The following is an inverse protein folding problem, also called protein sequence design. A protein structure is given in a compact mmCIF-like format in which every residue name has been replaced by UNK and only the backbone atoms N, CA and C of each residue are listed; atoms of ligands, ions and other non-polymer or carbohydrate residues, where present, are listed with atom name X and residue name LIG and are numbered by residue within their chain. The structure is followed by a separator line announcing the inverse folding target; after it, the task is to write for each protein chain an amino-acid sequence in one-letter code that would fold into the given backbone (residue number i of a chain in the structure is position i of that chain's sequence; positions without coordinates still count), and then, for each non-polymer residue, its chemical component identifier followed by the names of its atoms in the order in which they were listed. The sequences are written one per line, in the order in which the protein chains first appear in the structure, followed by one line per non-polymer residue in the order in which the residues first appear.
data_IF_808538296899
#
_entry.id   IF_808538296899
#
_cell.length_a   1.000
_cell.length_b   1.000
_cell.length_c   1.000
_cell.angle_alpha   90.00
_cell.angle_beta   90.00
_cell.angle_gamma   90.00
#
_symmetry.space_group_name_H-M   'P 1'
#
loop_
_entity.id
_entity.type
_entity.pdbx_description
1 polymer ?
#
# COMPACT_ATOMS: atom_id res chain seq x y z
N UNK A 1 36.88 -49.70 -71.03
CA UNK A 1 36.80 -50.44 -70.28
C UNK A 1 37.43 -49.38 -68.87
N UNK A 2 36.86 -49.28 -68.24
CA UNK A 2 37.36 -48.71 -67.00
C UNK A 2 36.07 -47.54 -65.96
N UNK A 3 35.17 -48.29 -65.47
CA UNK A 3 34.02 -47.38 -64.74
C UNK A 3 34.94 -46.64 -63.27
N UNK A 4 35.31 -45.29 -63.64
CA UNK A 4 35.11 -44.85 -62.41
C UNK A 4 34.29 -44.08 -60.92
N UNK A 5 33.97 -44.72 -59.93
CA UNK A 5 33.25 -44.42 -58.98
C UNK A 5 33.30 -43.35 -58.98
N UNK A 6 32.27 -42.25 -58.80
CA UNK A 6 31.86 -41.17 -57.65
C UNK A 6 31.67 -41.69 -56.49
N UNK A 7 32.45 -41.39 -55.08
CA UNK A 7 31.94 -41.26 -53.96
C UNK A 7 31.65 -39.73 -53.32
N UNK A 8 30.21 -39.62 -53.56
CA UNK A 8 29.66 -38.51 -52.82
C UNK A 8 30.02 -38.52 -51.28
N UNK A 9 30.65 -37.49 -50.78
CA UNK A 9 31.16 -36.69 -49.55
C UNK A 9 29.80 -36.27 -48.73
N UNK A 10 28.87 -36.35 -48.34
CA UNK A 10 27.98 -35.48 -47.89
C UNK A 10 28.34 -35.18 -46.45
N UNK A 11 28.23 -33.99 -46.09
CA UNK A 11 28.58 -32.88 -45.19
C UNK A 11 27.63 -32.69 -44.45
N UNK A 12 27.51 -33.63 -43.51
CA UNK A 12 26.71 -33.24 -41.96
C UNK A 12 26.60 -31.82 -41.63
N UNK A 13 26.35 -30.99 -41.92
CA UNK A 13 26.42 -29.56 -40.84
C UNK A 13 25.21 -29.76 -40.02
N UNK A 14 25.84 -29.74 -38.61
CA UNK A 14 25.32 -29.99 -37.39
C UNK A 14 25.30 -27.99 -36.94
N UNK A 15 23.62 -27.69 -37.15
CA UNK A 15 23.68 -26.01 -36.44
C UNK A 15 23.43 -26.72 -35.53
N UNK A 16 23.69 -26.11 -34.35
CA UNK A 16 24.03 -26.09 -33.07
C UNK A 16 22.67 -24.92 -32.63
N UNK A 17 21.53 -25.21 -32.95
CA UNK A 17 20.66 -23.95 -32.22
C UNK A 17 20.42 -24.28 -30.53
N UNK A 18 21.45 -22.69 -30.27
CA UNK A 18 21.70 -23.07 -28.76
C UNK A 18 20.24 -21.97 -28.93
N UNK A 19 19.17 -22.85 -28.54
CA UNK A 19 18.00 -22.01 -27.69
C UNK A 19 18.41 -21.34 -26.69
N UNK A 20 18.40 -19.81 -26.67
CA UNK A 20 18.11 -18.75 -25.63
C UNK A 20 16.92 -19.51 -24.79
N UNK A 21 16.90 -20.41 -23.95
CA UNK A 21 15.51 -20.50 -22.80
C UNK A 21 15.32 -19.48 -22.14
N UNK A 22 14.54 -18.61 -21.88
CA UNK A 22 14.20 -17.42 -21.33
C UNK A 22 14.53 -17.82 -19.77
N UNK A 23 15.44 -16.92 -18.93
CA UNK A 23 15.69 -17.21 -17.56
C UNK A 23 14.48 -17.51 -16.77
N UNK A 24 14.17 -18.55 -15.91
CA UNK A 24 13.30 -18.56 -14.82
C UNK A 24 12.87 -17.51 -14.13
N UNK A 25 11.48 -16.80 -13.64
CA UNK A 25 11.84 -15.90 -13.30
C UNK A 25 12.29 -16.25 -11.25
N UNK A 26 12.69 -15.33 -11.40
CA UNK A 26 13.34 -15.30 -9.89
C UNK A 26 12.52 -16.12 -9.06
N UNK A 27 13.01 -17.30 -8.24
CA UNK A 27 12.22 -17.97 -6.85
C UNK A 27 11.77 -16.76 -5.87
N UNK A 28 10.26 -16.99 -5.84
CA UNK A 28 9.89 -16.45 -4.63
C UNK A 28 11.22 -16.38 -3.66
N UNK A 29 10.95 -14.90 -3.18
CA UNK A 29 11.77 -15.10 -1.53
C UNK A 29 11.32 -15.60 -0.62
N UNK A 30 12.52 -16.45 -0.24
CA UNK A 30 12.33 -17.58 0.90
C UNK A 30 12.23 -16.54 2.12
N UNK A 31 10.52 -17.28 2.78
CA UNK A 31 10.10 -16.86 3.88
C UNK A 31 10.89 -17.75 5.18
N UNK A 32 11.40 -17.49 6.05
CA UNK A 32 11.36 -18.32 6.84
C UNK A 32 11.48 -17.23 8.46
N UNK A 33 11.50 -18.44 9.39
CA UNK A 33 11.13 -17.74 10.69
C UNK A 33 11.59 -18.06 11.58
N UNK A 34 12.14 -17.77 13.20
CA UNK A 34 13.09 -17.90 14.02
C UNK A 34 12.31 -17.56 15.45
N UNK A 35 12.51 -18.65 16.42
CA UNK A 35 11.68 -18.30 17.85
C UNK A 35 12.61 -16.65 18.04
N UNK A 36 12.31 -16.43 19.01
CA UNK A 36 12.17 -15.27 19.91
C UNK A 36 11.56 -14.84 21.14
N UNK A 37 12.33 -14.40 22.28
CA UNK A 37 12.10 -13.70 23.20
C UNK A 37 11.64 -12.50 23.56
N UNK A 38 10.44 -11.99 24.35
CA UNK A 38 10.23 -10.64 24.36
C UNK A 38 11.38 -9.79 24.78
N UNK A 39 12.63 -10.50 25.60
CA UNK A 39 13.82 -10.14 25.82
C UNK A 39 14.67 -9.31 24.62
N UNK A 40 14.73 -10.10 23.68
CA UNK A 40 15.39 -9.74 22.12
C UNK A 40 14.45 -8.42 21.13
N UNK A 41 13.30 -7.99 21.55
CA UNK A 41 12.66 -7.60 21.03
C UNK A 41 13.42 -5.79 21.75
N UNK A 42 13.78 -4.97 20.69
CA UNK A 42 14.49 -3.87 21.23
C UNK A 42 13.91 -2.74 21.66
N UNK A 43 13.59 -2.38 22.57
CA UNK A 43 12.69 -1.26 23.08
C UNK A 43 11.20 -1.62 23.33
N UNK A 44 10.97 -2.74 23.62
CA UNK A 44 9.78 -3.28 23.85
C UNK A 44 9.26 -3.06 25.38
N UNK A 45 10.17 -2.82 26.46
CA UNK A 45 9.56 -2.13 27.51
C UNK A 45 9.21 -0.84 27.92
N UNK A 46 9.69 -0.07 26.76
CA UNK A 46 9.53 1.20 26.53
C UNK A 46 8.34 1.67 25.93
N UNK A 47 7.85 1.32 25.07
CA UNK A 47 6.54 1.10 24.40
C UNK A 47 5.57 1.44 24.76
N UNK A 48 4.34 2.32 24.78
CA UNK A 48 2.82 2.38 25.05
C UNK A 48 2.24 1.54 24.07
N UNK A 49 2.30 -0.14 24.93
CA UNK A 49 1.84 -0.77 24.08
C UNK A 49 -0.16 -0.76 23.64
N UNK A 50 -0.33 0.03 24.64
CA UNK A 50 -2.09 0.51 24.67
C UNK A 50 -2.64 1.07 23.65
N UNK A 51 -1.06 2.13 23.00
CA UNK A 51 -2.01 2.88 21.54
C UNK A 51 -2.19 1.78 20.65
N UNK A 52 -1.54 0.73 20.66
CA UNK A 52 -2.14 -0.13 19.70
C UNK A 52 -3.47 -0.48 19.88
N UNK A 53 -4.10 -0.81 21.04
CA UNK A 53 -4.90 -1.18 21.23
C UNK A 53 -6.44 -1.30 20.20
N UNK A 54 -6.30 0.21 20.03
CA UNK A 54 -7.50 0.44 18.64
C UNK A 54 -7.36 -0.07 17.53
N UNK A 55 -6.38 -0.61 17.05
CA UNK A 55 -5.78 -1.30 16.09
C UNK A 55 -6.12 -2.92 16.47
N UNK A 56 -5.37 -3.38 17.26
CA UNK A 56 -5.83 -5.08 18.13
C UNK A 56 -7.14 -4.80 17.57
N UNK A 57 -8.15 -3.90 18.41
CA UNK A 57 -9.17 -4.49 18.51
C UNK A 57 -10.52 -4.41 17.48
N UNK A 58 -10.05 -3.53 16.22
CA UNK A 58 -9.94 -3.34 15.20
C UNK A 58 -10.14 -5.16 14.11
N UNK A 59 -8.49 -5.22 14.46
CA UNK A 59 -8.13 -6.51 14.01
C UNK A 59 -8.84 -7.96 14.20
N UNK A 60 -9.03 -7.91 15.37
CA UNK A 60 -9.63 -9.05 16.32
C UNK A 60 -11.14 -9.07 15.77
N UNK A 61 -11.84 -8.04 15.73
CA UNK A 61 -13.20 -8.05 14.83
C UNK A 61 -13.38 -8.61 13.71
N UNK A 62 -12.47 -8.53 12.66
CA UNK A 62 -12.45 -8.89 11.36
C UNK A 62 -11.58 -10.69 11.45
N UNK A 63 -10.92 -10.97 12.24
CA UNK A 63 -10.33 -12.13 12.46
C UNK A 63 -11.02 -13.11 13.22
N UNK A 64 -11.80 -13.05 14.21
CA UNK A 64 -12.71 -13.84 15.17
C UNK A 64 -14.05 -14.64 14.01
N UNK A 65 -15.04 -13.72 12.97
CA UNK A 65 -15.77 -14.28 12.27
C UNK A 65 -15.24 -15.50 11.67
N UNK A 66 -13.70 -15.36 11.09
CA UNK A 66 -13.51 -16.46 10.38
C UNK A 66 -13.49 -18.13 11.04
N UNK A 67 -13.64 -18.14 12.04
CA UNK A 67 -13.32 -19.02 12.67
C UNK A 67 -12.56 -20.34 12.74
N UNK A 68 -12.67 -21.10 11.63
CA UNK A 68 -11.90 -22.68 11.41
C UNK A 68 -10.94 -22.28 10.09
N UNK A 69 -11.31 -20.82 9.57
CA UNK A 69 -10.87 -20.87 8.24
C UNK A 69 -9.42 -19.77 8.40
N UNK A 70 -8.29 -20.25 7.77
CA UNK A 70 -6.73 -19.87 7.61
C UNK A 70 -7.17 -18.25 7.23
N UNK A 71 -6.52 -17.40 8.21
CA UNK A 71 -6.07 -16.03 8.34
C UNK A 71 -5.32 -15.38 6.33
N UNK A 72 -6.71 -14.73 6.08
CA UNK A 72 -5.99 -14.37 4.42
C UNK A 72 -5.51 -15.67 3.77
N UNK A 73 -6.07 -16.83 3.66
CA UNK A 73 -5.41 -18.22 3.28
C UNK A 73 -4.40 -18.76 3.54
N UNK A 74 -3.68 -18.34 4.96
CA UNK A 74 -2.20 -19.10 5.12
C UNK A 74 -2.25 -19.72 6.74
N UNK A 75 -2.94 -20.54 6.05
CA UNK A 75 -2.41 -21.80 7.68
C UNK A 75 -1.78 -21.29 8.59
N UNK A 76 -0.47 -21.24 8.07
CA UNK A 76 0.59 -20.95 8.75
C UNK A 76 0.45 -19.86 9.85
N UNK A 77 -0.51 -18.70 9.95
CA UNK A 77 -0.58 -18.01 10.97
C UNK A 77 -2.27 -18.52 11.55
N UNK A 78 -2.72 -19.09 11.55
CA UNK A 78 -3.83 -19.51 12.06
C UNK A 78 -5.13 -19.51 11.77
N UNK A 79 -5.83 -19.96 12.71
CA UNK A 79 -7.52 -19.63 11.88
C UNK A 79 -8.11 -18.67 13.16
N UNK A 80 -9.13 -18.06 13.17
CA UNK A 80 -9.82 -17.33 14.14
C UNK A 80 -10.45 -17.97 15.44
N UNK A 81 -9.99 -19.10 15.17
CA UNK A 81 -10.40 -19.91 16.86
C UNK A 81 -8.74 -20.21 17.38
N UNK A 82 -7.77 -20.15 16.66
CA UNK A 82 -6.42 -20.43 17.14
C UNK A 82 -5.96 -18.34 17.74
N UNK A 83 -6.89 -17.25 17.47
CA UNK A 83 -6.74 -16.28 17.72
C UNK A 83 -8.01 -15.83 19.17
N UNK A 84 -9.04 -16.56 19.07
CA UNK A 84 -10.20 -16.36 19.96
C UNK A 84 -9.65 -16.03 21.57
N UNK A 85 -8.80 -16.73 22.14
CA UNK A 85 -8.32 -16.32 23.62
C UNK A 85 -8.19 -14.95 23.44
N UNK A 86 -7.11 -14.32 22.96
CA UNK A 86 -5.91 -13.55 22.80
C UNK A 86 -7.37 -12.50 22.78
N UNK A 87 -8.01 -11.88 21.37
CA UNK A 87 -8.76 -11.48 21.45
C UNK A 87 -10.32 -11.31 22.16
N UNK A 88 -10.83 -12.52 22.69
CA UNK A 88 -11.98 -12.37 23.72
C UNK A 88 -11.09 -11.51 25.02
N UNK A 89 -9.84 -11.98 25.44
CA UNK A 89 -9.49 -11.05 26.33
C UNK A 89 -9.20 -9.86 26.55
N UNK A 90 -8.56 -9.12 24.90
CA UNK A 90 -8.07 -8.19 24.75
C UNK A 90 -9.30 -7.04 24.84
N UNK A 91 -10.36 -7.59 24.07
CA UNK A 91 -11.79 -6.80 24.21
C UNK A 91 -12.87 -6.36 25.81
N UNK A 92 -11.59 -7.35 26.90
CA UNK A 92 -12.56 -6.50 28.30
C UNK A 92 -11.29 -5.59 28.59
N UNK A 93 -9.70 -5.29 27.78
CA UNK A 93 -9.24 -4.59 28.68
C UNK A 93 -9.58 -3.08 28.67
N UNK A 94 -9.44 -2.08 29.54
CA UNK A 94 -10.06 -0.64 29.75
C UNK A 94 -8.48 -0.28 28.90
N UNK A 95 -9.00 0.67 28.14
CA UNK A 95 -8.68 1.96 27.32
C UNK A 95 -7.01 2.40 28.36
N UNK A 96 -5.73 2.67 27.42
CA UNK A 96 -5.02 2.81 28.21
C UNK A 96 -4.28 2.21 29.10
N UNK A 97 -4.70 0.98 29.30
CA UNK A 97 -3.50 0.21 30.43
C UNK A 97 -2.80 -0.43 29.85
N UNK A 98 -1.84 -0.05 29.49
CA UNK A 98 -0.37 -0.62 29.53
C UNK A 98 0.20 -2.09 29.71
N UNK A 99 0.20 -1.90 30.72
CA UNK A 99 0.44 -3.11 32.39
C UNK A 99 -0.44 -4.18 32.01
N UNK A 100 -1.65 -3.72 31.74
CA UNK A 100 -2.27 -5.19 31.43
C UNK A 100 -2.31 -5.83 29.88
N UNK A 101 -2.03 -4.96 28.80
CA UNK A 101 -2.26 -5.05 27.77
C UNK A 101 -0.51 -6.01 27.50
N UNK A 102 0.42 -5.30 27.92
CA UNK A 102 1.50 -6.11 27.99
C UNK A 102 1.72 -7.07 28.37
N UNK A 103 1.06 -7.42 29.42
CA UNK A 103 0.87 -8.89 30.30
C UNK A 103 0.10 -10.02 29.79
N UNK A 104 -1.25 -9.41 28.95
CA UNK A 104 -1.93 -10.53 28.09
C UNK A 104 -0.75 -10.83 26.76
N UNK A 105 -0.19 -10.04 25.97
CA UNK A 105 0.71 -9.96 24.75
C UNK A 105 1.54 -11.21 25.17
N UNK A 106 2.21 -11.08 26.50
CA UNK A 106 3.55 -12.21 26.76
C UNK A 106 3.06 -13.37 27.24
N UNK A 107 1.60 -13.16 27.99
CA UNK A 107 0.69 -14.41 28.27
C UNK A 107 0.13 -15.46 27.27
N UNK A 108 -0.25 -14.39 26.14
CA UNK A 108 -1.11 -15.61 25.14
C UNK A 108 -0.04 -15.39 23.94
N UNK A 109 0.65 -14.37 23.42
CA UNK A 109 1.69 -14.67 22.06
C UNK A 109 3.03 -14.54 22.54
N UNK A 110 3.56 -15.24 21.28
CA UNK A 110 5.18 -15.46 21.58
C UNK A 110 5.82 -14.93 19.79
N UNK A 111 6.85 -14.27 20.25
CA UNK A 111 7.84 -13.42 19.10
C UNK A 111 7.91 -14.01 18.14
N UNK A 112 8.17 -14.15 16.82
CA UNK A 112 8.83 -14.80 15.94
C UNK A 112 8.94 -13.93 15.01
N UNK A 113 10.64 -14.29 14.57
CA UNK A 113 11.46 -13.11 14.18
C UNK A 113 11.23 -13.57 12.38
N UNK A 114 11.10 -12.67 11.83
CA UNK A 114 10.59 -12.94 9.95
C UNK A 114 12.20 -12.68 9.21
N UNK A 115 12.43 -13.59 8.82
CA UNK A 115 13.58 -13.78 7.56
C UNK A 115 13.12 -13.83 6.15
N UNK A 116 13.38 -12.80 5.26
CA UNK A 116 13.30 -12.75 3.87
C UNK A 116 14.72 -12.93 3.28
N UNK A 117 14.65 -14.07 2.45
CA UNK A 117 15.98 -14.24 1.63
C UNK A 117 16.95 -14.54 2.36
N UNK A 118 17.63 -15.18 3.83
CA UNK A 118 18.21 -15.19 4.46
C UNK A 118 18.97 -14.29 5.61
N UNK A 119 17.96 -12.77 4.68
CA UNK A 119 17.93 -11.61 6.27
C UNK A 119 16.71 -11.28 6.79
N UNK A 120 17.03 -10.73 8.08
CA UNK A 120 16.58 -10.56 8.88
C UNK A 120 15.94 -8.66 8.63
N UNK A 121 16.91 -7.97 7.94
CA UNK A 121 16.53 -6.41 7.71
C UNK A 121 15.89 -6.50 6.39
N UNK A 122 15.26 -5.62 6.37
CA UNK A 122 14.46 -4.98 5.09
C UNK A 122 14.02 -3.62 5.00
N UNK A 123 13.18 -3.35 3.55
CA UNK A 123 13.11 -1.58 3.81
C UNK A 123 11.59 -1.39 4.87
N UNK A 124 11.75 -0.17 5.75
CA UNK A 124 10.39 0.05 6.00
C UNK A 124 10.58 1.82 5.69
N UNK A 125 9.09 2.25 4.94
CA UNK A 125 9.06 3.91 4.35
C UNK A 125 7.69 4.21 5.15
N UNK A 126 7.29 4.62 4.72
CA UNK A 126 5.83 5.68 5.47
C UNK A 126 4.76 6.18 4.61
N UNK A 127 3.82 6.50 4.86
CA UNK A 127 2.40 6.96 4.29
C UNK A 127 1.91 7.22 5.02
N UNK A 128 0.71 8.78 4.43
CA UNK A 128 -0.12 9.34 4.96
C UNK A 128 -1.48 9.59 4.31
N UNK A 129 -2.59 9.85 4.83
CA UNK A 129 -3.42 10.68 4.88
C UNK A 129 -3.34 12.10 4.25
N UNK A 130 -3.12 12.59 2.85
CA UNK A 130 -3.41 14.09 2.45
C UNK A 130 -4.32 14.39 3.29
N UNK A 131 -4.45 15.69 3.95
CA UNK A 131 -5.37 16.79 4.18
C UNK A 131 -5.46 18.03 3.25
N UNK A 132 -6.34 18.27 2.18
CA UNK A 132 -6.87 19.26 1.33
C UNK A 132 -8.02 19.78 1.73
N UNK A 133 -7.77 20.81 0.97
CA UNK A 133 -9.00 22.47 1.26
C UNK A 133 -9.81 21.87 0.20
N UNK A 134 -11.24 22.59 0.70
CA UNK A 134 -11.99 22.03 -0.77
C UNK A 134 -13.47 22.47 0.01
N UNK A 135 -14.71 22.42 -0.75
CA UNK A 135 -15.92 23.06 -0.91
C UNK A 135 -17.17 21.70 -1.79
N UNK A 136 -18.06 21.96 -1.36
CA UNK A 136 -19.26 21.27 -2.07
C UNK A 136 -19.45 21.88 -3.73
N UNK A 137 -19.17 23.00 -3.52
CA UNK A 137 -19.74 23.98 -4.27
C UNK A 137 -18.51 24.20 -5.25
N UNK A 138 -18.24 24.70 -6.68
CA UNK A 138 -17.44 25.41 -7.22
C UNK A 138 -17.96 26.89 -6.70
N UNK A 139 -16.84 27.68 -6.61
CA UNK A 139 -17.08 29.03 -5.89
C UNK A 139 -15.57 29.24 -5.33
N UNK A 140 -15.46 30.77 -6.18
CA UNK A 140 -13.86 31.17 -5.61
C UNK A 140 -12.75 30.60 -6.31
N UNK A 141 -11.93 29.74 -4.97
CA UNK A 141 -10.16 29.18 -5.49
C UNK A 141 -10.62 27.60 -5.89
N UNK A 142 -12.05 27.44 -5.53
CA UNK A 142 -12.30 26.10 -5.25
C UNK A 142 -12.70 25.83 -6.48
N UNK A 143 -12.02 25.45 -7.69
CA UNK A 143 -12.56 24.93 -9.26
C UNK A 143 -11.73 23.93 -9.69
N UNK A 144 -10.98 22.85 -9.13
CA UNK A 144 -10.41 21.81 -9.31
C UNK A 144 -11.70 20.40 -9.17
N UNK A 145 -11.93 19.90 -9.68
CA UNK A 145 -13.09 18.81 -9.21
C UNK A 145 -12.46 17.60 -8.93
N UNK A 146 -12.61 16.87 -7.96
CA UNK A 146 -12.96 15.48 -8.22
C UNK A 146 -13.63 14.87 -8.10
N UNK A 147 -13.66 14.10 -9.53
CA UNK A 147 -14.81 13.45 -9.57
C UNK A 147 -15.21 12.21 -9.05
N UNK A 148 -16.91 11.51 -8.91
CA UNK A 148 -17.07 10.20 -8.66
C UNK A 148 -17.17 9.08 -10.07
N UNK A 149 -16.65 7.74 -9.63
CA UNK A 149 -16.66 6.70 -10.71
C UNK A 149 -18.10 7.68 -11.54
N UNK A 150 -17.57 7.32 -12.97
CA UNK A 150 -18.85 7.70 -13.39
C UNK A 150 -19.59 6.37 -13.97
N UNK A 151 -21.12 6.47 -14.16
CA UNK A 151 -21.56 5.11 -14.15
C UNK A 151 -21.73 4.33 -15.75
N UNK A 152 -20.85 4.57 -16.72
CA UNK A 152 -20.54 4.29 -17.94
C UNK A 152 -18.99 3.45 -18.31
N UNK A 153 -18.36 3.80 -16.45
CA UNK A 153 -16.70 3.18 -16.47
C UNK A 153 -16.97 1.93 -16.17
N UNK A 154 -16.59 1.03 -16.79
CA UNK A 154 -16.54 -0.09 -17.30
C UNK A 154 -15.04 -0.87 -16.86
N UNK A 155 -15.13 -1.65 -15.78
CA UNK A 155 -13.90 -2.04 -15.42
C UNK A 155 -13.25 -4.00 -16.14
N UNK A 156 -12.92 -3.92 -16.44
CA UNK A 156 -13.01 -6.07 -16.83
C UNK A 156 -11.15 -6.49 -15.96
N UNK A 157 -11.77 -7.45 -14.95
CA UNK A 157 -10.66 -8.47 -14.60
C UNK A 157 -10.40 -9.45 -15.96
N UNK A 158 -8.95 -8.98 -16.48
CA UNK A 158 -8.85 -9.78 -17.64
C UNK A 158 -8.64 -11.50 -17.44
N UNK A 159 -8.31 -11.52 -15.82
CA UNK A 159 -8.05 -13.14 -15.54
C UNK A 159 -9.10 -14.09 -14.86
N UNK A 160 -10.87 -13.29 -15.15
CA UNK A 160 -11.83 -13.72 -15.38
C UNK A 160 -12.29 -14.57 -16.89
N UNK A 161 -11.15 -13.91 -17.86
CA UNK A 161 -11.43 -14.46 -19.04
C UNK A 161 -10.71 -15.86 -19.40
N UNK A 162 -9.07 -15.29 -18.86
CA UNK A 162 -8.28 -16.38 -18.99
C UNK A 162 -7.15 -16.12 -18.09
N UNK A 163 -6.80 -17.23 -17.63
CA UNK A 163 -5.83 -17.55 -16.74
C UNK A 163 -4.48 -16.89 -16.97
N UNK A 164 -3.67 -17.10 -18.28
CA UNK A 164 -2.60 -16.30 -18.76
C UNK A 164 -2.74 -14.65 -18.03
N UNK A 165 -3.43 -14.32 -18.18
CA UNK A 165 -3.85 -12.95 -18.25
C UNK A 165 -4.28 -12.19 -16.18
N UNK A 166 -4.33 -13.28 -15.12
CA UNK A 166 -3.93 -12.77 -13.85
C UNK A 166 -3.60 -11.95 -13.44
N UNK A 167 -4.20 -10.72 -12.44
CA UNK A 167 -3.53 -9.54 -12.28
C UNK A 167 -3.74 -8.62 -12.88
N UNK A 168 -4.22 -8.61 -14.23
CA UNK A 168 -4.10 -7.72 -15.39
C UNK A 168 -5.49 -6.97 -15.12
N UNK A 169 -5.80 -5.71 -15.37
CA UNK A 169 -7.02 -5.11 -15.75
C UNK A 169 -7.33 -3.92 -16.19
N UNK A 170 -8.51 -3.50 -17.35
CA UNK A 170 -8.68 -3.05 -18.06
C UNK A 170 -9.78 -2.30 -17.72
N UNK A 171 -9.91 -0.44 -18.30
CA UNK A 171 -11.02 0.15 -18.15
C UNK A 171 -11.51 0.93 -19.06
N UNK A 172 -12.78 1.26 -19.45
CA UNK A 172 -12.83 1.61 -20.63
C UNK A 172 -14.81 2.30 -20.49
N UNK A 173 -15.07 2.33 -21.70
CA UNK A 173 -16.62 2.43 -21.86
C UNK A 173 -17.11 1.41 -23.41
N UNK A 174 -18.42 0.79 -22.83
CA UNK A 174 -18.91 0.42 -24.59
C UNK A 174 -19.41 1.52 -24.82
N UNK A 175 -18.84 1.36 -26.43
CA UNK A 175 -19.90 1.93 -27.25
C UNK A 175 -20.07 1.00 -29.03
N UNK A 176 -20.86 1.29 -29.24
CA UNK A 176 -21.37 0.58 -30.22
C UNK A 176 -20.88 -1.03 -30.05
N UNK A 177 -21.57 -1.87 -28.97
CA UNK A 177 -21.06 -2.89 -28.76
C UNK A 177 -19.64 -2.87 -28.45
N UNK A 178 -18.65 -2.14 -28.28
CA UNK A 178 -16.97 -2.56 -28.36
C UNK A 178 -16.43 -1.82 -27.28
N UNK A 179 -16.24 -2.42 -26.18
CA UNK A 179 -15.08 -1.63 -24.91
C UNK A 179 -14.12 -0.50 -25.88
N UNK A 180 -13.78 0.33 -24.93
CA UNK A 180 -12.99 1.69 -25.88
C UNK A 180 -12.63 2.00 -24.53
N UNK A 181 -11.07 3.03 -24.50
CA UNK A 181 -10.56 2.86 -23.49
C UNK A 181 -11.17 4.57 -23.29
N UNK A 182 -11.29 4.64 -21.58
CA UNK A 182 -11.36 5.82 -21.43
C UNK A 182 -10.92 7.14 -21.44
N UNK A 183 -11.71 8.13 -21.19
CA UNK A 183 -10.93 9.49 -21.39
C UNK A 183 -9.70 9.27 -20.71
N UNK A 184 -8.59 9.91 -21.27
CA UNK A 184 -7.14 10.22 -20.15
C UNK A 184 -7.51 11.54 -19.45
N UNK A 185 -6.38 11.46 -18.41
CA UNK A 185 -6.45 12.73 -17.99
C UNK A 185 -6.32 13.64 -18.66
N UNK A 186 -5.73 14.14 -19.53
CA UNK A 186 -5.90 15.66 -20.47
C UNK A 186 -7.04 15.55 -21.14
N UNK A 187 -7.59 14.80 -21.55
CA UNK A 187 -9.67 15.01 -22.17
C UNK A 187 -9.89 15.19 -20.44
N UNK A 188 -9.78 14.61 -19.61
CA UNK A 188 -11.07 14.64 -18.40
C UNK A 188 -10.25 16.48 -17.72
N UNK A 189 -9.25 16.58 -17.77
CA UNK A 189 -9.02 18.41 -17.30
C UNK A 189 -9.14 19.18 -18.56
N UNK A 190 -9.40 18.73 -19.79
CA UNK A 190 -9.93 19.48 -20.76
C UNK A 190 -11.54 19.77 -20.55
N UNK A 191 -12.39 19.12 -19.60
CA UNK A 191 -13.63 19.09 -19.66
C UNK A 191 -14.42 18.20 -20.05
N UNK A 192 -14.18 17.30 -20.55
CA UNK A 192 -14.66 15.35 -21.13
C UNK A 192 -16.23 15.14 -20.04
N UNK A 193 -15.60 15.10 -18.78
CA UNK A 193 -16.98 15.24 -17.56
C UNK A 193 -17.77 15.90 -17.28
N UNK A 194 -17.25 17.17 -17.62
CA UNK A 194 -18.02 18.31 -17.41
C UNK A 194 -19.68 18.50 -17.67
N UNK A 195 -20.51 19.01 -16.75
CA UNK A 195 -22.03 19.02 -16.78
C UNK A 195 -22.61 17.66 -17.23
N UNK A 196 -22.23 16.28 -16.24
CA UNK A 196 -22.20 14.94 -15.73
C UNK A 196 -22.73 14.65 -14.24
N UNK A 197 -22.81 15.84 -13.68
CA UNK A 197 -22.76 15.63 -12.15
C UNK A 197 -21.87 14.70 -11.56
N UNK A 198 -20.99 14.76 -11.52
CA UNK A 198 -20.37 13.54 -11.30
C UNK A 198 -18.70 14.31 -10.36
N UNK A 199 -19.47 15.43 -9.77
CA UNK A 199 -18.08 16.33 -8.96
C UNK A 199 -18.63 15.98 -7.49
N UNK A 200 -17.47 15.42 -6.82
CA UNK A 200 -17.82 14.84 -5.42
C UNK A 200 -17.60 16.18 -4.41
N UNK A 201 -16.24 16.87 -4.50
CA UNK A 201 -15.86 17.98 -4.05
C UNK A 201 -14.98 18.70 -5.34
N UNK A 202 -15.29 19.99 -4.90
CA UNK A 202 -14.06 21.31 -5.07
C UNK A 202 -12.74 21.52 -4.52
N UNK A 203 -11.68 21.43 -5.16
CA UNK A 203 -10.26 21.66 -4.93
C UNK A 203 -9.81 22.87 -4.69
N UNK A 204 -9.04 23.79 -3.90
CA UNK A 204 -8.28 24.64 -4.70
C UNK A 204 -7.14 24.94 -5.18
N UNK A 205 -6.85 23.31 -5.05
CA UNK A 205 -4.85 23.78 -5.67
C UNK A 205 -4.89 21.84 -6.70
N UNK A 206 -4.69 21.84 -7.95
CA UNK A 206 -3.73 21.48 -8.66
C UNK A 206 -3.35 20.20 -8.28
N UNK A 207 -2.13 20.28 -8.12
CA UNK A 207 -1.42 19.25 -7.09
C UNK A 207 -2.09 19.00 -6.20
N UNK A 208 -2.60 19.30 -5.45
CA UNK A 208 -3.29 18.43 -4.34
C UNK A 208 -4.11 17.95 -4.60
N UNK A 209 -5.09 17.66 -5.96
CA UNK A 209 -6.04 16.63 -6.38
C UNK A 209 -5.26 15.46 -6.98
N UNK A 210 -4.20 16.30 -7.73
CA UNK A 210 -3.22 15.03 -8.27
C UNK A 210 -2.52 13.97 -6.92
N UNK A 211 -1.95 14.94 -6.60
CA UNK A 211 -1.60 13.68 -5.49
C UNK A 211 -2.35 13.06 -4.07
N UNK A 212 -3.63 13.52 -4.59
CA UNK A 212 -4.63 12.84 -3.33
C UNK A 212 -5.05 11.48 -4.67
N UNK A 213 -4.66 11.48 -6.09
CA UNK A 213 -5.21 10.14 -7.20
C UNK A 213 -3.95 9.12 -6.65
N UNK A 214 -2.71 9.59 -6.64
CA UNK A 214 -1.56 9.03 -6.50
C UNK A 214 -1.87 8.33 -4.88
N UNK A 215 -2.25 9.25 -4.02
CA UNK A 215 -2.74 8.39 -2.80
C UNK A 215 -3.94 7.55 -2.29
N UNK A 216 -4.98 7.75 -3.38
CA UNK A 216 -5.96 6.69 -3.59
C UNK A 216 -7.01 6.89 -2.40
N UNK A 217 -6.97 8.17 -1.32
CA UNK A 217 -7.36 8.46 -0.57
C UNK A 217 -7.47 9.68 0.29
N UNK A 218 -7.83 10.64 1.36
CA UNK A 218 -7.48 11.53 2.01
C UNK A 218 -8.81 12.60 2.43
N UNK A 219 -8.08 12.96 3.68
CA UNK A 219 -9.37 14.09 4.03
C UNK A 219 -9.42 15.52 3.38
N UNK A 220 -10.58 16.11 2.62
CA UNK A 220 -11.19 17.12 2.68
C UNK A 220 -11.70 17.92 3.64
N UNK A 221 -10.87 18.95 3.92
CA UNK A 221 -11.04 20.34 5.12
C UNK A 221 -12.36 21.06 4.27
N UNK A 222 -13.47 21.15 4.14
CA UNK A 222 -14.69 21.96 3.78
C UNK A 222 -14.41 23.22 4.22
N UNK A 223 -14.67 24.04 3.35
CA UNK A 223 -14.94 25.87 3.33
C UNK A 223 -15.92 26.24 5.07
N UNK A 224 -16.68 24.84 5.11
CA UNK A 224 -17.99 24.83 6.15
C UNK A 224 -17.04 24.72 7.59
N UNK A 225 -15.57 24.38 7.22
CA UNK A 225 -15.09 23.93 8.74
C UNK A 225 -15.59 22.54 8.86
N UNK A 226 -16.41 21.98 8.13
CA UNK A 226 -16.30 20.16 8.55
C UNK A 226 -15.40 19.69 7.13
N UNK A 227 -14.95 18.06 7.70
CA UNK A 227 -13.96 17.25 7.29
C UNK A 227 -14.98 16.51 6.39
N UNK A 228 -14.81 15.70 5.33
CA UNK A 228 -15.51 14.88 4.76
C UNK A 228 -14.01 13.76 4.32
N UNK A 229 -14.12 12.63 3.83
CA UNK A 229 -13.15 11.69 3.71
C UNK A 229 -13.46 11.75 2.36
N UNK A 230 -12.61 10.99 1.13
CA UNK A 230 -12.15 10.34 0.13
C UNK A 230 -11.56 9.57 0.00
N UNK A 231 -11.87 8.10 -1.09
CA UNK A 231 -11.17 7.24 -1.31
C UNK A 231 -11.54 6.86 -2.36
N UNK A 232 -10.64 5.95 -3.32
CA UNK A 232 -10.54 5.65 -4.17
C UNK A 232 -11.53 4.46 -4.79
N UNK A 233 -12.48 5.21 -5.92
CA UNK A 233 -13.37 4.08 -6.52
C UNK A 233 -12.99 3.02 -8.09
N UNK A 234 -12.35 3.90 -8.90
CA UNK A 234 -11.96 3.65 -9.63
C UNK A 234 -11.04 4.29 -10.95
N UNK A 235 -10.69 3.93 -11.56
CA UNK A 235 -9.20 4.44 -12.41
C UNK A 235 -10.04 4.00 -13.99
N UNK A 236 -9.90 5.19 -14.62
CA UNK A 236 -9.63 5.32 -16.26
C UNK A 236 -9.06 4.41 -17.07
N UNK A 237 -8.18 3.40 -16.27
CA UNK A 237 -7.77 2.58 -16.96
C UNK A 237 -6.25 2.54 -18.16
N UNK A 238 -5.76 3.90 -17.84
CA UNK A 238 -4.56 4.42 -18.09
C UNK A 238 -3.05 3.88 -17.60
N UNK A 239 -2.70 3.66 -18.12
CA UNK A 239 -1.58 3.32 -17.45
C UNK A 239 -0.69 4.53 -16.35
N UNK A 240 -0.40 4.60 -15.54
CA UNK A 240 0.54 5.75 -14.53
C UNK A 240 1.81 5.84 -14.67
N UNK A 241 1.65 7.29 -15.17
CA UNK A 241 3.42 7.94 -15.16
C UNK A 241 3.72 8.67 -14.12
N UNK A 242 4.56 8.06 -13.59
CA UNK A 242 5.20 9.21 -12.35
C UNK A 242 5.87 10.30 -13.28
N UNK A 243 5.91 11.31 -12.74
CA UNK A 243 5.70 13.25 -12.87
C UNK A 243 7.31 13.38 -12.70
N UNK A 244 7.78 12.95 -11.50
CA UNK A 244 9.24 13.01 -11.21
C UNK A 244 9.83 12.43 -11.89
N UNK A 245 9.59 11.43 -12.66
CA UNK A 245 10.83 10.94 -13.76
C UNK A 245 10.99 11.69 -14.97
N UNK A 246 9.59 12.19 -15.67
CA UNK A 246 9.49 13.29 -16.70
C UNK A 246 10.44 14.55 -16.19
N UNK A 247 10.02 14.71 -14.99
CA UNK A 247 11.08 15.73 -14.73
C UNK A 247 12.63 15.75 -14.74
N UNK A 248 12.86 14.47 -13.80
CA UNK A 248 14.05 13.98 -14.55
C UNK A 248 14.86 14.01 -15.86
N UNK A 249 13.97 12.97 -16.70
CA UNK A 249 14.24 13.34 -18.34
C UNK A 249 14.28 14.45 -18.74
N UNK A 250 13.44 15.50 -18.20
CA UNK A 250 13.88 17.33 -19.01
C UNK A 250 14.90 17.71 -18.48
N UNK A 251 15.11 17.47 -17.57
CA UNK A 251 16.53 18.15 -16.47
C UNK A 251 16.16 19.16 -15.82
N UNK A 252 14.53 19.16 -15.15
CA UNK A 252 14.00 19.97 -14.37
C UNK A 252 14.36 19.65 -12.90
N UNK A 253 14.64 18.58 -12.23
CA UNK A 253 14.93 17.96 -10.81
C UNK A 253 16.28 16.92 -11.24
N UNK A 254 17.09 16.93 -10.58
CA UNK A 254 18.36 15.89 -10.61
C UNK A 254 17.23 15.10 -9.75
N UNK A 255 18.11 13.57 -9.83
CA UNK A 255 17.66 12.06 -9.95
C UNK A 255 17.98 12.01 -7.95
N UNK A 256 18.49 12.98 -7.47
CA UNK A 256 19.03 12.87 -5.89
C UNK A 256 18.28 13.54 -5.23
N UNK A 257 17.49 14.48 -5.79
CA UNK A 257 16.35 15.69 -5.15
C UNK A 257 15.16 15.41 -5.94
N UNK A 258 14.65 14.62 -6.45
CA UNK A 258 13.10 14.15 -6.83
C UNK A 258 12.77 13.47 -5.30
N UNK A 259 11.77 14.45 -4.78
CA UNK A 259 11.00 14.01 -3.92
C UNK A 259 9.19 14.72 -3.89
N UNK A 260 8.28 13.99 -3.66
CA UNK A 260 6.95 14.39 -3.81
C UNK A 260 6.92 16.13 -3.28
N UNK A 261 8.19 16.35 -2.00
CA UNK A 261 7.60 17.88 -1.92
C UNK A 261 8.93 19.14 -2.68
N UNK A 262 9.74 18.44 -3.36
CA UNK A 262 10.04 19.43 -4.46
C UNK A 262 9.39 19.13 -5.67
N UNK A 263 8.64 18.43 -5.87
CA UNK A 263 7.99 17.84 -7.12
C UNK A 263 6.75 18.65 -6.70
N UNK A 264 6.08 18.93 -5.79
CA UNK A 264 4.50 19.88 -5.40
C UNK A 264 5.04 22.02 -5.08
N UNK A 265 6.55 21.71 -4.61
CA UNK A 265 6.88 23.44 -4.75
C UNK A 265 7.30 23.25 -6.20
N UNK A 266 7.61 22.57 -6.85
CA UNK A 266 7.66 23.24 -8.35
C UNK A 266 6.50 23.61 -8.87
N UNK A 267 5.36 22.51 -9.22
CA UNK A 267 4.25 23.03 -9.46
C UNK A 267 3.74 24.02 -8.89
N UNK A 268 3.80 24.68 -7.71
CA UNK A 268 3.85 25.78 -6.95
C UNK A 268 3.96 27.17 -7.72
N UNK A 269 5.49 26.28 -7.41
CA UNK A 269 6.28 28.17 -8.23
C UNK A 269 6.26 28.51 -10.38
N UNK A 270 5.95 27.30 -10.98
CA UNK A 270 5.56 26.88 -11.97
C UNK A 270 3.66 26.96 -12.81
N UNK A 271 2.89 27.80 -12.39
CA UNK A 271 1.56 27.33 -12.61
C UNK A 271 1.12 26.98 -13.43
N UNK A 272 1.81 27.65 -14.29
CA UNK A 272 1.52 28.25 -16.45
C UNK A 272 2.16 26.83 -16.48
N UNK A 273 2.89 26.29 -16.09
CA UNK A 273 3.14 24.81 -16.68
C UNK A 273 2.79 23.37 -15.93
N UNK A 274 2.56 23.51 -15.05
CA UNK A 274 2.08 22.93 -14.06
C UNK A 274 1.23 21.85 -14.49
N UNK A 275 -0.01 22.65 -15.69
CA UNK A 275 -0.98 21.75 -16.32
C UNK A 275 -0.39 20.51 -17.08
N UNK A 276 0.83 21.00 -18.26
CA UNK A 276 1.35 20.28 -18.85
C UNK A 276 2.27 19.16 -18.35
N UNK A 277 2.61 19.42 -17.21
CA UNK A 277 3.41 18.33 -16.68
C UNK A 277 2.54 17.30 -16.04
N UNK A 278 1.54 17.80 -15.24
CA UNK A 278 0.16 16.79 -14.90
C UNK A 278 -0.28 15.80 -15.79
N UNK A 279 -0.60 16.61 -17.21
CA UNK A 279 -1.27 15.81 -18.66
C UNK A 279 -0.01 14.37 -18.31
N UNK A 280 1.47 14.51 -18.66
CA UNK A 280 1.54 13.38 -18.91
C UNK A 280 1.46 12.26 -18.11
N UNK A 281 0.64 11.97 -17.08
CA UNK A 281 0.32 11.11 -16.64
C UNK A 281 -1.35 10.93 -16.89
N UNK A 282 -1.52 9.83 -17.70
CA UNK A 282 -2.73 9.86 -18.29
C UNK A 282 -3.96 8.94 -17.39
N UNK A 283 -3.33 8.38 -16.51
CA UNK A 283 -3.86 7.81 -15.59
C UNK A 283 -4.99 8.63 -14.46
N UNK A 284 -5.91 8.34 -14.36
CA UNK A 284 -7.20 9.56 -13.48
C UNK A 284 -8.07 8.55 -12.97
N UNK A 285 -7.69 9.35 -11.34
CA UNK A 285 -8.67 8.14 -10.31
C UNK A 285 -9.69 9.03 -10.09
N UNK A 286 -11.02 8.13 -9.87
CA UNK A 286 -12.06 8.34 -9.80
C UNK A 286 -12.50 7.93 -8.37
N UNK A 287 -12.89 9.06 -7.30
CA UNK A 287 -13.42 8.80 -5.75
C UNK A 287 -14.60 8.57 -5.35
N UNK A 288 -14.94 8.03 -4.29
CA UNK A 288 -16.02 7.96 -3.58
C UNK A 288 -15.96 8.45 -2.01
N UNK A 289 -16.97 8.68 -1.27
CA UNK A 289 -17.61 9.27 -0.07
C UNK A 289 -17.05 8.57 0.87
N UNK A 290 -16.23 8.27 1.79
CA UNK A 290 -15.53 7.57 2.42
C UNK A 290 -16.45 7.61 4.18
N UNK A 291 -16.65 6.89 4.59
CA UNK A 291 -16.84 7.11 7.04
C UNK A 291 -16.11 8.86 6.97
N UNK A 292 -16.82 10.00 7.18
CA UNK A 292 -15.72 10.65 7.93
C UNK A 292 -15.26 10.11 9.20
N UNK A 293 -14.12 10.16 9.63
CA UNK A 293 -13.46 10.27 10.93
C UNK A 293 -14.00 9.94 12.43
N UNK A 294 -14.08 9.51 13.19
CA UNK A 294 -14.78 9.42 14.47
C UNK A 294 -14.31 10.31 15.15
N UNK A 295 -12.84 10.44 15.34
CA UNK A 295 -11.44 10.87 16.06
C UNK A 295 -10.40 10.66 15.19
N UNK A 296 -8.94 11.53 15.60
CA UNK A 296 -8.44 11.53 14.96
C UNK A 296 -7.38 9.88 15.28
N UNK A 297 -7.85 8.89 15.29
CA UNK A 297 -7.22 7.97 15.49
C UNK A 297 -7.95 7.36 14.43
N UNK A 298 -8.90 7.56 13.75
CA UNK A 298 -9.89 6.98 12.72
C UNK A 298 -8.93 7.44 11.62
N UNK A 299 -7.84 6.36 10.92
CA UNK A 299 -7.37 6.97 9.53
C UNK A 299 -8.21 6.21 8.69
N UNK A 300 -8.23 6.01 7.57
CA UNK A 300 -8.71 5.58 6.11
C UNK A 300 -9.08 4.33 6.13
N UNK A 301 -9.92 3.34 5.69
CA UNK A 301 -10.00 1.72 5.72
C UNK A 301 -8.67 1.03 5.39
N UNK A 302 -8.02 0.41 5.55
CA UNK A 302 -6.81 -0.50 5.22
C UNK A 302 -7.38 -1.42 4.12
N UNK A 303 -6.14 -2.13 3.69
CA UNK A 303 -6.78 -2.92 3.01
C UNK A 303 -7.69 -4.69 3.73
N UNK A 304 -7.34 -4.38 5.50
CA UNK A 304 -8.31 -5.51 6.32
C UNK A 304 -9.26 -4.92 6.78
N UNK A 305 -10.11 -3.90 5.79
CA UNK A 305 -11.29 -3.33 5.94
C UNK A 305 -11.77 -2.66 7.02
N UNK A 306 -10.48 -2.13 8.16
CA UNK A 306 -10.43 -1.39 9.31
C UNK A 306 -9.85 -0.57 9.30
N UNK A 307 -10.14 0.96 10.07
CA UNK A 307 -10.01 1.93 9.96
C UNK A 307 -8.38 2.01 10.47
N UNK A 308 -7.41 2.48 10.03
CA UNK A 308 -5.90 2.76 10.16
C UNK A 308 -5.86 3.69 11.19
N UNK A 309 -4.42 3.05 12.37
CA UNK A 309 -4.23 3.56 13.70
C UNK A 309 -2.80 4.64 12.98
N UNK A 310 -2.69 5.90 13.47
CA UNK A 310 -1.54 6.22 12.95
C UNK A 310 -0.32 5.88 13.96
N UNK A 311 0.92 5.78 13.12
CA UNK A 311 1.83 5.11 14.05
C UNK A 311 1.40 3.28 14.92
N UNK A 312 0.24 3.06 14.76
CA UNK A 312 1.04 1.44 14.33
C UNK A 312 -0.11 0.79 13.85
N UNK A 313 -0.56 1.46 12.77
CA UNK A 313 -1.12 0.03 11.82
C UNK A 313 0.19 0.21 10.17
N UNK A 314 0.20 -1.22 10.14
CA UNK A 314 1.40 -1.31 8.94
C UNK A 314 0.69 -2.11 7.44
N UNK A 315 1.51 -1.80 6.76
CA UNK A 315 1.06 -2.07 5.14
C UNK A 315 2.16 -2.98 4.74
N UNK A 316 1.67 -4.12 4.77
CA UNK A 316 2.63 -5.24 4.46
C UNK A 316 2.13 -5.68 3.13
N UNK A 317 3.30 -6.87 2.49
CA UNK A 317 3.55 -7.42 1.30
C UNK A 317 2.36 -8.89 1.76
N UNK A 318 1.32 -8.65 1.33
CA UNK A 318 0.36 -9.79 1.20
C UNK A 318 0.66 -11.42 0.66
N UNK A 319 1.56 -11.68 -0.28
CA UNK A 319 1.90 -12.62 -0.50
C UNK A 319 2.88 -13.39 0.82
N UNK A 320 3.02 -13.06 2.05
CA UNK A 320 3.89 -13.53 2.73
C UNK A 320 3.29 -12.74 4.03
N UNK A 321 2.82 -12.03 4.19
CA UNK A 321 1.40 -12.08 5.65
C UNK A 321 0.57 -11.96 5.36
N UNK A 322 -0.69 -12.41 6.27
CA UNK A 322 -1.69 -12.38 6.88
C UNK A 322 -2.19 -10.64 7.09
N UNK A 323 -3.17 -10.62 6.97
CA UNK A 323 -3.71 -9.14 7.59
C UNK A 323 -4.25 -9.54 8.84
N UNK A 324 -4.49 -8.12 9.83
CA UNK A 324 -4.68 -8.90 11.53
C UNK A 324 -3.15 -8.60 12.47
N UNK A 325 -2.36 -9.47 11.60
CA UNK A 325 -1.27 -10.03 12.67
C UNK A 325 -0.74 -8.70 13.47
N UNK A 326 -0.61 -8.72 14.55
CA UNK A 326 0.42 -8.13 15.99
C UNK A 326 1.38 -8.15 15.40
N UNK A 327 2.43 -7.34 15.52
CA UNK A 327 4.34 -7.48 15.23
C UNK A 327 4.52 -6.09 15.74
N UNK A 328 6.03 -6.83 15.91
CA UNK A 328 7.08 -5.39 16.60
C UNK A 328 7.72 -5.40 16.09
N UNK A 329 7.99 -3.86 15.57
CA UNK A 329 8.77 -2.87 14.68
C UNK A 329 9.78 -2.65 15.32
N UNK A 330 11.11 -2.89 14.69
CA UNK A 330 12.27 -1.92 14.88
C UNK A 330 13.03 -1.88 14.15
N UNK A 331 13.13 -0.18 13.65
CA UNK A 331 13.44 0.52 12.42
C UNK A 331 13.85 2.10 13.38
N UNK A 332 14.37 2.66 12.31
CA UNK A 332 14.45 3.85 12.50
C UNK A 332 13.21 5.05 11.95
N UNK A 333 13.04 6.26 12.31
CA UNK A 333 12.00 6.85 11.70
C UNK A 333 12.73 8.92 11.43
N UNK A 334 12.67 9.25 10.46
CA UNK A 334 12.85 10.38 10.78
C UNK A 334 12.47 11.84 11.96
N UNK A 335 13.49 12.31 12.50
CA UNK A 335 13.02 13.07 13.55
C UNK A 335 12.95 14.62 13.11
N UNK A 336 12.02 15.19 13.54
CA UNK A 336 11.78 16.63 12.75
C UNK A 336 12.54 17.88 13.91
N UNK A 337 13.16 19.04 13.24
CA UNK A 337 13.48 18.67 11.76
C UNK A 337 14.74 18.39 11.22
N UNK A 338 15.48 17.36 11.87
CA UNK A 338 16.45 16.79 11.41
C UNK A 338 16.74 15.80 12.46
N UNK A 339 17.16 14.44 11.40
CA UNK A 339 17.86 13.37 12.01
C UNK A 339 16.96 12.52 12.15
N UNK A 340 17.45 11.06 12.60
CA UNK A 340 16.63 9.77 12.36
C UNK A 340 16.75 9.79 14.70
N UNK A 341 15.78 8.79 14.95
CA UNK A 341 15.52 8.59 15.99
C UNK A 341 14.62 7.16 15.91
N UNK A 342 15.04 6.21 16.97
CA UNK A 342 14.30 4.74 17.00
C UNK A 342 12.87 4.66 16.78
N UNK A 343 12.58 3.63 15.97
CA UNK A 343 10.93 3.66 15.47
C UNK A 343 10.72 1.85 16.06
N UNK A 344 10.91 1.90 17.48
CA UNK A 344 10.68 0.94 18.01
C UNK A 344 9.10 0.26 18.92
N UNK A 345 7.91 -0.36 18.32
CA UNK A 345 7.02 -0.18 18.72
C UNK A 345 5.78 -1.23 18.44
N UNK A 346 4.89 -1.68 18.63
CA UNK A 346 4.00 -2.92 18.68
C UNK A 346 3.46 -1.93 17.43
N UNK A 347 2.95 -3.01 16.56
CA UNK A 347 2.05 -2.54 15.16
C UNK A 347 0.71 -3.57 14.45
N UNK A 348 0.39 -3.21 14.08
CA UNK A 348 -0.34 -4.35 13.42
C UNK A 348 -0.84 -4.35 12.14
N UNK A 349 -0.64 -5.12 11.53
CA UNK A 349 -0.89 -5.72 9.41
C UNK A 349 -2.03 -5.32 9.15
N UNK A 350 -2.69 -4.07 8.85
CA UNK A 350 -3.81 -3.88 8.41
C UNK A 350 -3.91 -3.47 6.65
N UNK A 351 -3.07 -3.01 6.32
CA UNK A 351 -3.15 -2.10 5.06
C UNK A 351 -1.79 -3.20 4.19
N UNK A 352 -1.95 -2.89 2.96
CA UNK A 352 -1.01 -3.51 1.89
C UNK A 352 -1.21 -2.49 0.59
N UNK A 353 0.30 -1.95 -0.16
CA UNK A 353 0.35 -1.60 -1.55
C UNK A 353 1.03 -1.94 -2.50
N UNK A 354 0.46 -1.51 -3.69
CA UNK A 354 1.65 -2.29 -4.69
C UNK A 354 3.08 -2.27 -4.75
N UNK A 355 3.77 -1.23 -4.04
CA UNK A 355 4.69 -1.05 -4.03
C UNK A 355 5.34 -1.69 -2.60
N UNK A 356 4.58 -2.50 -1.96
CA UNK A 356 4.84 -2.99 -0.86
C UNK A 356 5.30 -4.57 -1.02
N UNK A 357 6.60 -4.71 -1.59
CA UNK A 357 7.06 -5.98 -1.98
C UNK A 357 8.27 -6.86 -1.12
N UNK A 358 7.95 -7.99 -0.72
CA UNK A 358 9.11 -8.55 -0.09
C UNK A 358 8.83 -9.33 1.24
N UNK A 359 9.33 -10.63 2.08
CA UNK A 359 9.29 -11.00 3.57
C UNK A 359 9.10 -9.50 5.16
N UNK A 360 10.50 -9.15 4.64
CA UNK A 360 10.85 -7.71 5.81
C UNK A 360 10.56 -6.55 5.37
N UNK A 361 9.31 -6.29 4.91
CA UNK A 361 8.91 -4.89 4.00
C UNK A 361 7.49 -4.50 4.95
N UNK A 362 7.86 -3.04 5.20
CA UNK A 362 6.39 -2.24 6.06
C UNK A 362 5.99 -0.61 5.49
N UNK A 363 5.34 -0.56 6.00
CA UNK A 363 4.71 1.04 5.09
C UNK A 363 4.86 1.65 6.39
N UNK A 364 4.32 2.43 7.08
CA UNK A 364 3.93 2.62 8.26
C UNK A 364 3.07 3.94 8.20
N UNK A 365 1.71 3.45 8.35
CA UNK A 365 1.03 4.75 8.52
C UNK A 365 0.94 6.00 9.40
N UNK A 366 1.38 7.31 9.20
CA UNK A 366 1.45 8.15 10.20
C UNK A 366 0.27 9.04 10.30
N UNK A 367 -0.72 9.11 9.73
CA UNK A 367 -2.13 9.50 9.89
C UNK A 367 -2.18 10.24 9.34
N UNK A 368 -2.97 11.81 9.23
CA UNK A 368 -2.97 12.95 8.13
C UNK A 368 -2.49 13.95 8.85
N UNK A 369 -2.53 14.97 7.73
CA UNK A 369 -1.88 16.21 7.40
C UNK A 369 -0.62 16.85 7.67
N UNK A 370 -0.38 17.48 7.50
CA UNK A 370 1.56 18.15 7.54
C UNK A 370 2.72 17.25 8.14
N UNK A 371 2.24 17.21 9.17
CA UNK A 371 3.43 16.51 10.12
C UNK A 371 3.59 14.85 9.77
N UNK A 372 2.30 14.14 9.44
CA UNK A 372 2.27 13.05 8.84
C UNK A 372 2.87 12.65 7.69
N UNK A 373 2.74 14.00 6.64
CA UNK A 373 3.47 14.09 5.62
C UNK A 373 5.06 14.20 5.39
N UNK A 374 5.26 15.21 6.58
CA UNK A 374 6.75 15.68 6.43
C UNK A 374 7.79 14.37 7.31
N UNK A 375 6.88 13.12 8.07
CA UNK A 375 7.37 11.93 8.49
C UNK A 375 7.73 10.77 7.64
N UNK A 376 6.66 10.86 6.98
CA UNK A 376 6.00 9.59 5.86
C UNK A 376 6.82 10.16 4.72
N UNK A 377 6.99 11.56 4.68
CA UNK A 377 7.72 11.44 2.93
C UNK A 377 9.60 11.79 3.04
N UNK A 378 9.90 11.44 4.52
CA UNK A 378 11.27 11.05 4.26
C UNK A 378 11.20 9.76 5.05
N UNK A 379 10.71 8.66 5.27
CA UNK A 379 10.89 7.87 5.90
C UNK A 379 11.35 6.45 4.92
N UNK A 380 12.63 5.97 5.18
CA UNK A 380 13.33 4.86 4.29
C UNK A 380 14.45 4.40 5.41
N UNK A 381 14.06 3.65 5.77
CA UNK A 381 15.31 3.00 6.90
C UNK A 381 15.07 1.82 6.81
N UNK A 382 16.55 0.93 7.02
CA UNK A 382 16.08 -0.12 7.38
C UNK A 382 16.02 -0.40 8.46
N UNK A 383 15.23 -1.94 8.65
CA UNK A 383 14.46 -2.42 10.06
C UNK A 383 14.43 -3.98 9.61
N UNK A 384 13.84 -4.85 10.72
CA UNK A 384 12.76 -5.70 10.89
C UNK A 384 12.14 -5.49 11.41
N UNK A 385 11.64 -6.95 11.72
CA UNK A 385 9.95 -7.36 13.00
C UNK A 385 9.86 -8.32 13.08
N UNK A 386 9.28 -8.65 14.39
CA UNK A 386 8.50 -10.16 14.67
C UNK A 386 7.73 -9.96 14.56
N UNK A 387 6.96 -11.49 14.00
CA UNK A 387 5.40 -11.28 14.60
C UNK A 387 4.83 -12.15 15.76
N UNK A 388 3.85 -11.58 16.36
CA UNK A 388 3.48 -11.77 17.96
C UNK A 388 2.33 -12.58 17.56
N UNK A 389 2.61 -14.21 17.89
CA UNK A 389 1.70 -14.96 17.31
C UNK A 389 1.02 -16.17 18.38
N UNK A 390 0.15 -15.90 18.34
CA UNK A 390 -0.36 -17.43 19.70
C UNK A 390 0.63 -18.40 19.61
N UNK A 391 1.06 -18.56 20.92
CA UNK A 391 1.81 -19.76 21.11
C UNK A 391 1.81 -21.19 20.38
N UNK A 392 0.34 -21.48 20.33
CA UNK A 392 0.62 -22.81 19.43
C UNK A 392 0.61 -22.37 17.75
N UNK A 393 0.03 -21.46 17.56
CA UNK A 393 0.53 -20.77 15.94
C UNK A 393 1.84 -21.01 15.73
N UNK A 394 2.83 -20.06 16.58
CA UNK A 394 4.27 -20.36 16.39
C UNK A 394 4.67 -21.65 16.61
N UNK A 395 4.47 -22.44 17.67
CA UNK A 395 5.07 -23.59 18.11
C UNK A 395 4.86 -24.27 16.11
N UNK A 396 3.94 -24.54 15.76
CA UNK A 396 3.22 -25.32 14.69
C UNK A 396 4.13 -24.52 13.97
N UNK A 397 4.16 -23.14 13.66
CA UNK A 397 4.87 -22.50 12.05
C UNK A 397 6.51 -22.71 12.34
N UNK A 398 7.25 -22.92 13.90
CA UNK A 398 8.58 -23.14 13.68
C UNK A 398 9.11 -24.47 13.78
N UNK A 399 8.18 -25.24 14.07
CA UNK A 399 8.41 -26.77 13.42
C UNK A 399 8.72 -27.22 12.05
N UNK A 400 8.01 -25.89 11.27
CA UNK A 400 7.78 -26.69 9.75
C UNK A 400 8.59 -25.20 8.90
N UNK A 401 9.73 -25.33 9.80
CA UNK A 401 10.52 -23.62 9.08
C UNK A 401 12.11 -24.31 9.13
#
# INVERSE_FOLDING_TARGET
MMRTGWRSLAVLVLLCFAACAPKPPPAPPALAFRAAAFSDLPGYAADRVADALPALIRSCARMIPRNERALDNYERYGSGNDWKAFCSALAALPPGNDAALRRLIETELQPVAVIGDGKAEGLFTGYYEPLVRGSRQKQGRYSVPLYRQPPDLVQVDLGEFRDSLKGQRIAGRVRDGRLRPYEDRSQIDAGALANKNLELVWLDDAADAFFLQVQGSGLVQLDTGAKTRVGFAAQNGHPYVAIGRVMIDRGTISREDVSMQAIRAWLRANPDAAPELLKQNPSYVFFRELPAPKDDLDGPPGAQGVALVPGRSLAVDRSHHALGLPLWLDAQQPALPTGDKPLQRLMVAQDTGGAIRGAVRGDVFWGAGTEAESVAGRMKHPGRFWLLLPKAVAARLLATS
#
